data_IF_156282856629
#
_entry.id   IF_156282856629
#
_cell.length_a   1.000
_cell.length_b   1.000
_cell.length_c   1.000
_cell.angle_alpha   90.00
_cell.angle_beta   90.00
_cell.angle_gamma   90.00
#
_symmetry.space_group_name_H-M   'P 1'
#
loop_
_entity.id
_entity.type
_entity.pdbx_description
1 polymer ?
#
# COMPACT_ATOMS: atom_id res chain seq x y z
N UNK A 1 17.09 -2.67 0.54
CA UNK A 1 16.25 -2.60 1.34
C UNK A 1 15.18 -3.16 1.18
N UNK A 2 14.62 -1.70 0.51
CA UNK A 2 13.03 -1.50 0.82
C UNK A 2 12.48 -3.46 0.06
N UNK A 3 12.55 -3.66 -0.83
CA UNK A 3 12.18 -5.36 -1.34
C UNK A 3 11.93 -5.63 -0.18
N UNK A 4 13.21 -6.58 0.32
CA UNK A 4 13.22 -6.97 1.73
C UNK A 4 12.17 -6.86 2.48
N UNK A 5 12.26 -5.74 3.10
CA UNK A 5 11.38 -5.05 4.09
C UNK A 5 10.40 -5.71 3.78
N UNK A 6 9.25 -5.17 2.94
CA UNK A 6 7.92 -5.49 1.80
C UNK A 6 7.71 -7.01 1.75
N UNK A 7 8.75 -8.04 1.14
CA UNK A 7 8.52 -9.16 1.30
C UNK A 7 8.11 -9.56 2.62
N UNK A 8 8.87 -9.61 3.18
CA UNK A 8 8.61 -9.80 4.85
C UNK A 8 7.20 -9.62 5.73
N UNK A 9 6.36 -8.43 5.15
CA UNK A 9 5.25 -8.34 5.40
C UNK A 9 4.36 -9.47 5.41
N UNK A 10 3.68 -9.72 5.85
CA UNK A 10 2.67 -11.56 5.53
C UNK A 10 1.70 -10.95 4.98
N UNK A 11 0.98 -11.52 3.84
CA UNK A 11 -0.13 -11.18 3.07
C UNK A 11 0.01 -10.26 1.96
N UNK A 12 1.00 -9.64 1.73
CA UNK A 12 1.60 -8.60 0.59
C UNK A 12 1.73 -9.32 -0.59
N UNK A 13 1.06 -8.93 -1.81
CA UNK A 13 1.57 -9.10 -3.02
C UNK A 13 2.13 -7.92 -3.95
N UNK A 14 3.57 -8.64 -4.03
CA UNK A 14 4.71 -7.15 -4.43
C UNK A 14 4.51 -7.61 -6.27
N UNK A 15 4.40 -6.56 -7.05
CA UNK A 15 4.16 -6.55 -8.37
C UNK A 15 5.90 -6.31 -8.71
N UNK A 16 6.77 -7.03 -10.14
CA UNK A 16 8.05 -6.63 -10.57
C UNK A 16 8.57 -8.09 -10.17
N UNK A 17 9.93 -7.91 -10.87
CA UNK A 17 10.86 -8.99 -11.00
C UNK A 17 11.66 -8.45 -9.09
N UNK A 18 11.88 -9.74 -8.79
CA UNK A 18 13.15 -9.62 -7.65
C UNK A 18 14.41 -8.31 -8.21
N UNK A 19 14.72 -8.03 -6.98
CA UNK A 19 15.88 -7.34 -7.34
C UNK A 19 16.83 -8.00 -7.65
N UNK A 20 16.89 -9.43 -7.04
CA UNK A 20 18.39 -9.90 -7.41
C UNK A 20 18.00 -10.93 -9.11
N UNK A 21 17.17 -10.98 -9.69
CA UNK A 21 16.92 -11.50 -11.10
C UNK A 21 17.19 -10.47 -12.19
N UNK A 22 16.52 -8.81 -12.14
CA UNK A 22 17.11 -7.84 -12.67
C UNK A 22 17.20 -6.61 -12.10
N UNK A 23 18.15 -5.53 -12.82
CA UNK A 23 18.16 -4.03 -11.91
C UNK A 23 16.55 -3.59 -12.41
N UNK A 24 16.24 -2.94 -10.93
CA UNK A 24 14.62 -2.33 -11.48
C UNK A 24 15.01 -0.91 -10.81
N UNK A 25 14.11 -0.23 -11.27
CA UNK A 25 13.73 1.56 -10.57
C UNK A 25 13.70 0.88 -9.12
N UNK A 26 13.63 2.32 -8.54
CA UNK A 26 13.62 2.07 -6.61
C UNK A 26 12.48 2.43 -6.29
N UNK A 27 11.39 1.72 -7.03
CA UNK A 27 10.18 1.86 -6.24
C UNK A 27 9.50 0.49 -6.96
N UNK A 28 8.29 0.23 -5.64
CA UNK A 28 7.76 -1.08 -5.40
C UNK A 28 6.32 -0.84 -5.60
N UNK A 29 5.42 -1.41 -5.96
CA UNK A 29 4.24 -1.41 -6.43
C UNK A 29 3.62 -2.95 -5.84
N UNK A 30 2.52 -2.54 -5.06
CA UNK A 30 2.27 -3.65 -4.11
C UNK A 30 0.75 -3.86 -3.85
N UNK A 31 0.06 -4.99 -3.35
CA UNK A 31 -1.28 -4.96 -3.25
C UNK A 31 -1.34 -5.77 -1.58
N UNK A 32 -2.71 -5.93 -1.00
CA UNK A 32 -2.98 -7.10 0.30
C UNK A 32 -3.16 -7.81 -0.78
N UNK A 33 -2.93 -9.39 -0.13
CA UNK A 33 -4.29 -10.28 -0.75
C UNK A 33 -5.52 -10.68 -0.16
N UNK A 34 -6.02 -9.87 0.91
CA UNK A 34 -6.88 -10.05 1.25
C UNK A 34 -8.04 -9.28 0.72
N UNK A 35 -9.19 -9.68 0.53
CA UNK A 35 -10.09 -9.06 0.28
C UNK A 35 -10.77 -7.69 0.66
N UNK A 36 -11.28 -6.75 0.29
CA UNK A 36 -11.77 -5.66 1.34
C UNK A 36 -10.83 -4.47 1.95
N UNK A 37 -8.78 -4.79 1.43
CA UNK A 37 -8.34 -4.19 1.61
C UNK A 37 -7.75 -3.24 0.42
N UNK A 38 -8.12 -1.97 -0.36
CA UNK A 38 -8.13 -1.76 -0.98
C UNK A 38 -6.63 -0.49 -1.14
N UNK A 39 -5.82 -0.47 -2.22
CA UNK A 39 -4.37 0.16 -2.15
C UNK A 39 -4.70 1.81 -1.83
N UNK A 40 -6.19 2.12 -2.00
CA UNK A 40 -6.31 3.49 -1.66
C UNK A 40 -6.25 3.85 -0.36
N UNK A 41 -7.06 2.99 0.37
CA UNK A 41 -6.85 3.27 1.92
C UNK A 41 -6.02 2.55 2.33
N UNK A 42 -4.83 2.00 2.25
CA UNK A 42 -3.45 2.20 2.49
C UNK A 42 -2.92 2.96 2.50
N UNK A 43 -2.55 3.97 1.09
CA UNK A 43 -2.60 4.89 1.11
C UNK A 43 -3.07 6.20 1.88
N UNK A 44 -4.14 6.40 2.14
CA UNK A 44 -4.56 7.35 2.90
C UNK A 44 -4.20 7.20 4.39
N UNK A 45 -4.45 6.33 5.05
CA UNK A 45 -3.51 5.46 6.28
C UNK A 45 -2.04 6.02 6.30
N UNK A 46 -1.42 5.47 5.21
CA UNK A 46 0.09 5.96 5.94
C UNK A 46 0.45 7.84 5.61
N UNK A 47 -0.65 8.57 4.53
CA UNK A 47 -0.79 10.12 4.16
C UNK A 47 -0.78 10.16 6.03
N UNK A 48 -1.50 10.05 6.50
CA UNK A 48 -1.58 10.42 8.50
C UNK A 48 -0.41 10.16 8.52
N UNK A 49 0.27 9.37 8.63
CA UNK A 49 1.18 9.01 9.53
C UNK A 49 2.37 9.53 8.77
N UNK A 50 2.10 10.45 7.82
CA UNK A 50 3.48 11.28 7.08
C UNK A 50 4.05 10.74 6.06
N UNK A 51 3.83 9.08 5.70
CA UNK A 51 4.40 8.75 4.69
C UNK A 51 3.69 9.39 3.25
N UNK A 52 4.12 10.02 2.64
CA UNK A 52 2.87 10.01 1.62
C UNK A 52 3.58 8.73 0.23
N UNK A 53 2.47 8.11 -0.11
CA UNK A 53 2.28 6.90 -1.30
C UNK A 53 1.33 6.94 -1.95
N UNK A 54 1.65 6.51 -3.35
CA UNK A 54 0.71 6.78 -4.57
C UNK A 54 -0.31 5.69 -4.56
N UNK A 55 -1.85 5.73 -4.61
CA UNK A 55 -2.40 4.41 -5.56
C UNK A 55 -3.09 4.47 -6.75
N UNK A 56 -3.62 3.47 -7.08
CA UNK A 56 -4.61 3.64 -8.27
C UNK A 56 -3.79 3.19 -9.65
N UNK A 57 -4.07 3.24 -10.65
CA UNK A 57 -3.44 2.13 -12.16
C UNK A 57 -2.56 2.71 -12.55
N UNK A 58 -1.92 4.25 -12.21
CA UNK A 58 -0.64 4.81 -12.12
C UNK A 58 -0.43 5.05 -13.84
N UNK A 59 -1.53 5.33 -14.53
CA UNK A 59 -1.54 5.28 -15.85
C UNK A 59 -1.08 4.38 -17.14
N UNK A 60 -1.50 3.02 -16.70
CA UNK A 60 -1.10 1.53 -16.82
C UNK A 60 -2.15 1.14 -15.99
N UNK A 61 -3.49 1.48 -16.94
CA UNK A 61 -4.78 0.66 -16.76
C UNK A 61 -4.85 -0.48 -17.32
N UNK A 62 -4.28 -0.83 -18.32
CA UNK A 62 -4.48 -1.90 -19.36
C UNK A 62 -3.36 -2.68 -18.52
N UNK A 63 -2.16 -2.59 -18.40
CA UNK A 63 -1.53 -3.71 -17.53
C UNK A 63 -2.01 -4.08 -15.85
N UNK A 64 -2.36 -3.52 -15.47
CA UNK A 64 -3.42 -3.87 -13.93
C UNK A 64 -4.64 -4.54 -14.40
N UNK A 65 -5.48 -4.60 -15.71
CA UNK A 65 -6.38 -5.29 -16.23
C UNK A 65 -5.29 -6.83 -16.59
N UNK A 66 -4.28 -6.99 -16.61
CA UNK A 66 -3.54 -7.71 -16.95
C UNK A 66 -3.30 -8.70 -15.88
N UNK A 67 -3.48 -8.12 -14.67
CA UNK A 67 -2.63 -8.55 -13.30
C UNK A 67 -3.97 -9.16 -12.63
N UNK A 68 -5.18 -8.68 -13.31
CA UNK A 68 -5.99 -8.87 -12.56
C UNK A 68 -6.46 -7.91 -10.86
N UNK A 69 -5.95 -6.77 -11.57
CA UNK A 69 -6.08 -5.77 -9.96
C UNK A 69 -6.57 -4.70 -10.71
N UNK A 70 -8.36 -4.48 -11.08
CA UNK A 70 -8.86 -3.31 -11.20
C UNK A 70 -8.78 -2.52 -10.31
N UNK A 71 -8.82 -2.49 -9.49
CA UNK A 71 -8.94 -1.23 -8.19
C UNK A 71 -7.63 -0.42 -8.25
N UNK A 72 -6.58 -0.60 -8.89
CA UNK A 72 -4.99 -0.44 -9.71
C UNK A 72 -4.04 -1.11 -8.32
N UNK A 73 -2.80 -0.10 -8.11
CA UNK A 73 -1.83 -1.01 -7.06
C UNK A 73 -1.15 -0.04 -5.85
N UNK A 74 -0.60 -0.05 -5.03
CA UNK A 74 -0.54 0.80 -3.82
C UNK A 74 1.39 0.94 -4.52
N UNK A 75 1.66 2.10 -4.38
CA UNK A 75 3.31 2.59 -5.21
C UNK A 75 4.05 3.18 -3.93
N UNK A 76 5.09 2.97 -3.36
CA UNK A 76 6.13 3.82 -3.44
C UNK A 76 7.11 3.91 -3.45
N UNK A 77 7.75 4.75 -4.34
CA UNK A 77 9.04 5.36 -5.18
C UNK A 77 9.40 6.29 -3.86
N UNK A 78 10.76 5.68 -4.16
CA UNK A 78 12.16 6.17 -3.60
C UNK A 78 13.03 7.18 -4.13
N UNK A 79 13.44 8.29 -3.45
CA UNK A 79 14.70 8.90 -4.25
C UNK A 79 15.82 8.91 -3.33
N UNK A 80 16.64 9.98 -4.16
CA UNK A 80 18.06 9.74 -3.52
C UNK A 80 18.21 10.13 -2.26
N UNK A 81 17.27 11.43 -1.95
CA UNK A 81 17.01 11.78 -0.39
C UNK A 81 16.18 10.90 0.71
N UNK A 82 16.02 9.63 0.30
CA UNK A 82 15.57 8.63 1.25
C UNK A 82 15.96 7.90 2.00
N UNK A 83 16.37 7.91 3.21
CA UNK A 83 17.28 7.42 4.07
C UNK A 83 16.81 5.34 4.12
N UNK A 84 17.73 4.45 4.42
CA UNK A 84 17.02 2.94 5.19
C UNK A 84 16.33 3.05 6.47
N UNK A 85 16.77 4.29 7.46
CA UNK A 85 15.62 4.51 8.80
C UNK A 85 13.82 5.07 8.30
N UNK A 86 14.05 5.73 7.12
CA UNK A 86 13.08 6.02 6.47
C UNK A 86 12.09 4.73 6.09
N UNK A 87 12.75 3.91 5.35
CA UNK A 87 12.07 2.77 4.95
C UNK A 87 11.61 1.76 6.65
N UNK A 88 12.48 1.67 6.98
CA UNK A 88 12.34 0.81 8.61
C UNK A 88 11.15 1.46 9.03
N UNK A 89 10.94 2.69 9.18
CA UNK A 89 9.68 3.55 9.96
C UNK A 89 8.46 3.51 8.67
N UNK A 90 8.92 3.86 8.04
CA UNK A 90 7.76 3.36 6.49
C UNK A 90 7.03 1.74 6.86
N UNK A 91 7.79 0.78 6.77
CA UNK A 91 7.37 -0.47 7.23
C UNK A 91 6.84 -1.32 8.14
N UNK A 92 7.29 -0.61 8.94
CA UNK A 92 6.24 -0.63 10.50
C UNK A 92 5.14 0.25 10.44
N UNK A 93 4.92 1.72 9.72
CA UNK A 93 3.77 2.14 9.80
C UNK A 93 3.19 1.30 8.95
N UNK A 94 3.12 0.73 7.88
CA UNK A 94 2.68 -0.32 6.65
C UNK A 94 1.91 -1.20 7.32
N UNK A 95 2.65 -2.16 8.39
CA UNK A 95 2.16 -3.15 9.16
C UNK A 95 1.15 -2.99 9.80
N UNK A 96 1.77 -1.81 11.01
CA UNK A 96 0.33 -1.35 11.54
C UNK A 96 -0.90 -1.19 11.10
N UNK A 97 -0.96 -0.04 9.94
CA UNK A 97 -1.89 0.23 9.38
C UNK A 97 -2.80 -1.14 8.57
N UNK A 98 -2.13 -1.70 7.95
CA UNK A 98 -2.70 -3.30 7.30
C UNK A 98 -3.48 -4.18 7.95
N UNK A 99 -2.47 -4.05 9.51
CA UNK A 99 -3.19 -4.99 10.74
C UNK A 99 -4.43 -4.44 10.71
N UNK A 100 -4.68 -3.26 10.96
CA UNK A 100 -6.22 -1.84 11.36
C UNK A 100 -6.96 -2.45 10.01
N UNK A 101 -6.68 -2.43 8.96
CA UNK A 101 -7.54 -2.82 7.92
C UNK A 101 -8.09 -3.57 7.95
N UNK A 102 -7.24 -5.08 8.43
CA UNK A 102 -7.78 -6.45 8.07
C UNK A 102 -8.23 -6.58 9.48
N UNK A 103 -8.53 -5.76 10.32
CA UNK A 103 -9.51 -6.04 11.87
C UNK A 103 -10.24 -5.42 11.32
N UNK A 104 -10.48 -4.44 10.16
CA UNK A 104 -12.00 -4.00 10.11
C UNK A 104 -12.17 -2.43 10.63
N UNK A 105 -11.54 -2.12 11.30
CA UNK A 105 -11.29 -1.04 12.34
C UNK A 105 -10.73 0.38 11.10
N UNK A 106 -11.20 0.00 10.36
CA UNK A 106 -10.78 1.66 9.48
C UNK A 106 -11.66 2.17 8.57
N UNK A 107 -11.00 3.51 7.91
CA UNK A 107 -12.14 4.06 7.27
C UNK A 107 -11.77 3.95 5.95
N UNK A 108 -12.25 2.43 5.84
CA UNK A 108 -12.29 1.62 4.15
C UNK A 108 -12.87 2.02 3.41
N UNK A 109 -12.47 2.35 1.90
CA UNK A 109 -13.00 2.78 0.66
C UNK A 109 -14.55 1.71 -0.01
N UNK A 110 -15.57 1.60 0.21
CA UNK A 110 -16.30 1.01 -0.56
C UNK A 110 -17.11 1.09 -2.17
N UNK A 111 -16.35 0.28 -2.65
CA UNK A 111 -16.53 0.30 -4.17
C UNK A 111 -17.68 0.29 -4.85
N UNK A 112 -18.68 0.06 -3.99
CA UNK A 112 -20.33 -0.67 -4.13
C UNK A 112 -21.09 1.06 -3.93
N UNK A 113 -20.26 1.53 -2.72
CA UNK A 113 -20.89 3.14 -2.55
C UNK A 113 -19.80 4.18 -2.24
N UNK A 114 -19.44 4.83 -3.26
CA UNK A 114 -18.68 5.96 -3.12
C UNK A 114 -18.85 7.06 -2.38
N UNK A 115 -19.89 7.44 -1.55
CA UNK A 115 -20.07 8.01 -0.58
C UNK A 115 -20.17 7.50 1.12
N UNK A 116 -20.04 5.83 0.69
CA UNK A 116 -19.87 5.22 2.23
C UNK A 116 -18.77 5.38 2.52
N UNK A 117 -17.64 6.29 3.56
CA UNK A 117 -16.65 5.73 4.25
C UNK A 117 -17.18 5.95 5.42
N UNK A 118 -16.66 3.92 5.78
CA UNK A 118 -17.70 3.32 7.15
C UNK A 118 -16.16 3.41 8.10
N UNK A 119 -16.68 4.56 8.50
CA UNK A 119 -15.50 4.81 9.75
C UNK A 119 -15.76 4.37 11.13
N UNK A 120 -15.60 3.44 11.50
CA UNK A 120 -15.53 2.70 12.68
C UNK A 120 -14.80 3.31 13.52
N UNK A 121 -15.63 3.83 14.97
CA UNK A 121 -15.43 5.26 15.45
C UNK A 121 -14.32 5.31 16.44
N UNK A 122 -13.05 4.24 16.27
CA UNK A 122 -12.16 4.08 16.97
C UNK A 122 -10.78 5.18 17.52
N UNK A 123 -10.32 5.86 16.26
CA UNK A 123 -9.49 6.57 16.04
C UNK A 123 -9.10 8.10 15.57
N UNK A 124 -10.36 8.57 15.95
CA UNK A 124 -10.52 10.54 15.76
C UNK A 124 -9.34 10.46 17.07
N UNK A 125 -8.06 10.43 16.69
CA UNK A 125 -7.22 11.38 17.72
C UNK A 125 -7.60 12.60 17.83
N UNK A 126 -7.69 13.25 19.03
CA UNK A 126 -8.02 14.26 19.65
C UNK A 126 -6.76 15.59 19.59
#
# INVERSE_FOLDING_TARGET
HLWGALAAVEGLHLYGPSPDVADRAALVAFNDTQEGVYPADIALLLDADGYAIRAGHHCAQPLHKALDAPYGSARVSLSFYNTEADIDGFVRALREEIEMLRSGEGCVFDPDNPEACFCSSSRMRS
#
